data_IF_027932055494
#
_entry.id   IF_027932055494
#
_cell.length_a   1.000
_cell.length_b   1.000
_cell.length_c   1.000
_cell.angle_alpha   90.00
_cell.angle_beta   90.00
_cell.angle_gamma   90.00
#
_symmetry.space_group_name_H-M   'P 1'
#
loop_
_entity.id
_entity.type
_entity.pdbx_description
1 polymer ?
#
# COMPACT_ATOMS: atom_id res chain seq x y z
N UNK A 1 -14.66 32.67 34.84
CA UNK A 1 -13.40 32.50 33.72
C UNK A 1 -12.93 31.46 33.55
N UNK A 2 -12.87 30.52 33.96
CA UNK A 2 -12.02 29.14 33.59
C UNK A 2 -12.64 28.53 32.60
N UNK A 3 -13.67 28.64 32.20
CA UNK A 3 -14.95 27.52 31.70
C UNK A 3 -14.45 28.27 30.45
N UNK A 4 -13.96 29.20 29.84
CA UNK A 4 -13.43 30.06 28.80
C UNK A 4 -12.34 29.86 27.81
N UNK A 5 -11.56 30.20 28.86
CA UNK A 5 -10.14 29.64 28.47
C UNK A 5 -9.50 28.17 28.42
N UNK A 6 -10.72 26.81 29.02
CA UNK A 6 -10.43 25.76 28.76
C UNK A 6 -11.25 25.82 27.15
N UNK A 7 -12.16 26.31 26.75
CA UNK A 7 -12.69 25.97 25.32
C UNK A 7 -12.12 26.65 24.31
N UNK A 8 -10.75 27.55 24.25
CA UNK A 8 -9.86 27.92 23.57
C UNK A 8 -9.17 26.80 23.36
N UNK A 9 -8.28 26.64 24.41
CA UNK A 9 -7.74 25.72 24.72
C UNK A 9 -8.27 24.19 23.83
N UNK A 10 -9.62 24.12 23.85
CA UNK A 10 -9.77 22.70 23.33
C UNK A 10 -10.03 23.30 22.15
N UNK A 11 -10.40 24.16 21.88
CA UNK A 11 -10.67 24.81 19.74
C UNK A 11 -9.45 24.64 19.00
N UNK A 12 -8.18 24.73 19.99
CA UNK A 12 -6.39 24.56 19.68
C UNK A 12 -6.85 23.13 19.05
N UNK A 13 -6.80 22.22 20.30
CA UNK A 13 -6.79 20.96 19.86
C UNK A 13 -7.62 20.07 18.68
N UNK A 14 -9.12 20.63 18.77
CA UNK A 14 -9.47 20.11 17.48
C UNK A 14 -8.92 20.13 15.77
N UNK A 15 -8.81 22.17 15.49
CA UNK A 15 -8.44 22.14 14.38
C UNK A 15 -7.33 21.39 14.45
N UNK A 16 -6.28 21.49 15.33
CA UNK A 16 -5.14 20.38 14.70
C UNK A 16 -5.34 19.23 14.53
N UNK A 17 -6.55 18.03 14.97
CA UNK A 17 -6.83 16.88 14.79
C UNK A 17 -7.46 16.82 13.45
N UNK A 18 -8.35 18.12 13.27
CA UNK A 18 -8.95 18.06 11.46
C UNK A 18 -8.09 17.91 10.26
N UNK A 19 -6.70 19.09 10.92
CA UNK A 19 -5.60 19.00 9.59
C UNK A 19 -5.11 18.10 9.76
N UNK A 20 -4.86 17.28 11.00
CA UNK A 20 -3.72 16.34 11.08
C UNK A 20 -4.88 14.96 9.81
N UNK A 21 -5.91 14.72 9.93
CA UNK A 21 -6.98 13.91 9.68
C UNK A 21 -6.79 14.51 8.13
N UNK A 22 -6.73 15.62 7.65
CA UNK A 22 -6.89 15.92 6.02
C UNK A 22 -5.79 15.87 5.64
N UNK A 23 -4.54 16.25 5.90
CA UNK A 23 -3.29 15.49 5.91
C UNK A 23 -2.96 14.01 5.22
N UNK A 24 -3.52 13.23 6.26
CA UNK A 24 -3.81 11.71 6.42
C UNK A 24 -4.24 11.08 5.48
N UNK A 25 -5.52 11.39 5.21
CA UNK A 25 -6.37 10.99 4.26
C UNK A 25 -6.03 11.75 3.27
N UNK A 26 -5.13 12.76 2.40
CA UNK A 26 -4.79 13.06 1.28
C UNK A 26 -3.43 12.21 1.07
N UNK A 27 -2.92 12.12 1.70
CA UNK A 27 -1.54 10.94 1.87
C UNK A 27 -1.53 9.03 1.50
N UNK A 28 -3.13 9.18 1.96
CA UNK A 28 -3.66 7.86 1.69
C UNK A 28 -4.25 7.31 0.63
N UNK A 29 -4.85 8.62 -0.18
CA UNK A 29 -5.32 8.83 -1.55
C UNK A 29 -4.61 8.77 -2.51
N UNK A 30 -3.12 9.66 -1.96
CA UNK A 30 -1.84 9.47 -2.92
C UNK A 30 -1.82 8.26 -3.39
N UNK A 31 -1.08 7.62 -1.72
CA UNK A 31 -0.68 6.00 -1.83
C UNK A 31 -1.57 5.42 -2.54
N UNK A 32 -2.92 5.37 -3.03
CA UNK A 32 -3.80 4.76 -3.28
C UNK A 32 -3.95 4.49 -4.69
N UNK A 33 -3.47 6.19 -4.82
CA UNK A 33 -3.19 6.05 -6.85
C UNK A 33 -1.81 5.98 -7.17
N UNK A 34 -1.18 5.93 -6.24
CA UNK A 34 0.19 5.37 -6.46
C UNK A 34 -0.04 3.69 -7.06
N UNK A 35 -0.71 3.30 -6.39
CA UNK A 35 -0.68 1.69 -6.08
C UNK A 35 -1.83 1.12 -7.53
N UNK A 36 -2.67 1.56 -7.54
CA UNK A 36 -3.53 1.75 -8.97
C UNK A 36 -2.52 2.02 -10.31
N UNK A 37 -1.67 3.63 -10.22
CA UNK A 37 -0.95 3.86 -11.52
C UNK A 37 -0.07 2.73 -11.46
N UNK A 38 0.48 1.88 -10.38
CA UNK A 38 1.44 0.89 -10.45
C UNK A 38 1.30 -0.37 -10.54
N UNK A 39 -0.24 -0.69 -10.94
CA UNK A 39 -0.90 -2.15 -11.13
C UNK A 39 -0.50 -1.86 -12.67
N UNK A 40 -1.41 -0.84 -12.88
CA UNK A 40 -1.23 -0.27 -14.88
C UNK A 40 0.23 -0.40 -15.08
N UNK A 41 1.40 0.20 -14.79
CA UNK A 41 2.47 -0.13 -15.65
C UNK A 41 2.79 -1.89 -15.34
N UNK A 42 2.41 -2.24 -14.57
CA UNK A 42 3.20 -3.52 -14.50
C UNK A 42 1.83 -4.70 -15.87
N UNK A 43 0.62 -4.02 -15.84
CA UNK A 43 0.09 -4.58 -16.89
C UNK A 43 0.51 -4.45 -17.93
N UNK A 44 0.46 -3.04 -18.39
CA UNK A 44 1.06 -2.83 -20.31
C UNK A 44 1.99 -3.36 -20.18
N UNK A 45 3.20 -3.85 -18.99
CA UNK A 45 4.40 -4.26 -19.49
C UNK A 45 3.87 -5.58 -19.72
N UNK A 46 2.96 -6.29 -18.83
CA UNK A 46 2.55 -7.57 -19.76
C UNK A 46 1.90 -7.97 -20.91
N UNK A 47 1.32 -6.74 -21.25
CA UNK A 47 0.56 -6.84 -22.46
C UNK A 47 1.71 -6.40 -23.70
N UNK A 48 2.56 -5.72 -23.30
CA UNK A 48 4.01 -5.21 -24.29
C UNK A 48 4.10 -6.65 -24.55
N UNK A 49 4.64 -7.97 -23.11
CA UNK A 49 5.24 -8.68 -23.24
C UNK A 49 4.66 -10.03 -24.33
N UNK A 50 3.05 -9.76 -24.01
CA UNK A 50 1.82 -10.45 -24.84
C UNK A 50 2.35 -10.20 -26.46
N UNK A 51 2.28 -9.41 -26.67
CA UNK A 51 2.25 -8.42 -28.27
C UNK A 51 3.99 -8.90 -29.06
N UNK A 52 4.41 -9.37 -28.25
CA UNK A 52 5.93 -9.79 -28.46
C UNK A 52 6.12 -11.50 -28.69
N UNK A 53 5.32 -11.93 -27.50
CA UNK A 53 5.37 -13.41 -27.60
C UNK A 53 4.05 -14.10 -28.32
N UNK A 54 3.59 -13.44 -28.33
CA UNK A 54 1.22 -13.42 -29.18
C UNK A 54 1.27 -14.73 -27.96
N UNK A 55 1.33 -15.08 -27.45
CA UNK A 55 0.81 -16.46 -25.75
C UNK A 55 -1.05 -15.70 -25.84
N UNK A 56 -0.93 -14.51 -25.69
CA UNK A 56 -3.03 -14.13 -25.61
C UNK A 56 -3.36 -14.78 -24.56
N UNK A 57 -4.33 -15.53 -23.86
CA UNK A 57 -4.85 -16.46 -22.79
C UNK A 57 -3.90 -17.00 -22.19
N UNK A 58 -2.33 -17.12 -22.53
CA UNK A 58 -1.44 -18.17 -22.20
C UNK A 58 -0.44 -17.31 -21.74
N UNK A 59 0.02 -16.03 -21.26
CA UNK A 59 0.59 -14.86 -21.28
C UNK A 59 0.59 -15.12 -19.51
N UNK A 60 -0.20 -15.55 -18.83
CA UNK A 60 -0.57 -15.52 -17.37
C UNK A 60 0.36 -16.51 -16.84
N UNK A 61 0.23 -17.81 -17.60
CA UNK A 61 1.28 -18.97 -16.97
C UNK A 61 2.60 -18.54 -16.82
N UNK A 62 2.94 -17.72 -17.86
CA UNK A 62 4.57 -17.02 -17.63
C UNK A 62 4.86 -15.67 -17.04
N UNK A 63 3.61 -14.86 -16.71
CA UNK A 63 4.02 -13.93 -15.89
C UNK A 63 3.53 -13.89 -14.61
N UNK A 64 2.74 -14.82 -13.54
CA UNK A 64 1.91 -15.02 -12.46
C UNK A 64 3.52 -15.58 -12.03
N UNK A 65 3.88 -16.63 -12.14
CA UNK A 65 5.07 -17.57 -11.71
C UNK A 65 6.64 -16.26 -11.35
N UNK A 66 6.51 -15.26 -12.59
CA UNK A 66 7.73 -14.39 -12.56
C UNK A 66 7.33 -13.91 -11.53
N UNK A 67 6.36 -13.17 -11.46
CA UNK A 67 5.59 -11.90 -10.44
C UNK A 67 5.71 -12.35 -8.91
N UNK A 68 5.14 -13.96 -8.85
CA UNK A 68 5.72 -14.56 -7.34
C UNK A 68 7.05 -14.59 -6.78
N UNK A 69 7.97 -14.88 -8.27
CA UNK A 69 9.16 -15.57 -7.80
C UNK A 69 9.69 -13.97 -7.64
N UNK A 70 9.77 -12.83 -7.93
CA UNK A 70 10.24 -11.10 -7.78
C UNK A 70 9.45 -11.04 -6.02
N UNK A 71 8.19 -10.76 -5.96
CA UNK A 71 7.90 -11.07 -5.04
C UNK A 71 8.28 -11.54 -3.76
N UNK A 72 8.57 -12.91 -3.74
CA UNK A 72 8.82 -13.93 -2.86
C UNK A 72 10.63 -13.47 -3.08
N UNK A 73 11.29 -13.19 -3.35
CA UNK A 73 12.76 -12.74 -3.19
C UNK A 73 13.05 -11.12 -2.66
N UNK A 74 11.93 -10.27 -3.30
CA UNK A 74 11.96 -9.41 -2.38
C UNK A 74 11.55 -9.40 -0.47
N UNK A 75 10.61 -10.25 -0.78
CA UNK A 75 10.15 -11.00 0.99
C UNK A 75 11.18 -11.22 1.82
N UNK A 76 12.50 -11.88 0.81
CA UNK A 76 13.73 -12.48 1.50
C UNK A 76 14.43 -11.77 1.94
N UNK A 77 14.79 -10.62 1.44
CA UNK A 77 15.62 -9.46 1.25
C UNK A 77 14.98 -8.33 2.49
N UNK A 78 13.75 -7.88 2.50
CA UNK A 78 12.80 -7.17 3.35
C UNK A 78 11.85 -7.93 4.07
N UNK A 79 12.18 -8.38 4.80
CA UNK A 79 11.03 -9.35 5.84
C UNK A 79 9.70 -8.29 6.34
N UNK A 80 9.58 -7.18 6.01
CA UNK A 80 8.99 -6.36 6.78
C UNK A 80 7.59 -6.18 5.50
N UNK A 81 7.90 -6.62 4.39
CA UNK A 81 7.20 -6.72 3.11
C UNK A 81 6.11 -7.60 2.96
N UNK A 82 6.29 -8.48 3.59
CA UNK A 82 5.94 -10.09 4.00
C UNK A 82 4.18 -9.78 4.54
N UNK A 83 3.26 -10.45 4.27
CA UNK A 83 2.13 -10.63 4.74
C UNK A 83 1.31 -9.07 4.56
N UNK A 84 -0.21 -9.28 5.11
CA UNK A 84 -0.78 -8.56 5.32
C UNK A 84 -0.65 -7.34 5.93
N UNK A 85 -0.95 -5.75 5.44
CA UNK A 85 -0.45 -4.79 6.36
C UNK A 85 -1.98 -4.98 7.58
N UNK A 86 -2.74 -5.62 7.18
CA UNK A 86 -4.07 -5.31 8.49
C UNK A 86 -3.88 -5.92 9.55
N UNK A 87 -3.26 -6.69 9.87
CA UNK A 87 -2.92 -7.41 11.34
C UNK A 87 -1.92 -6.58 12.06
N UNK A 88 -0.79 -5.58 11.03
CA UNK A 88 0.35 -4.93 11.89
C UNK A 88 0.02 -3.61 12.09
N UNK A 89 -1.41 -3.15 10.95
CA UNK A 89 -2.24 -1.38 11.61
C UNK A 89 -3.14 -1.82 12.81
N UNK A 90 -3.62 -3.22 13.16
CA UNK A 90 -4.30 -3.29 14.68
C UNK A 90 -3.40 -3.34 15.19
N UNK A 91 -2.24 -3.93 15.69
CA UNK A 91 -1.38 -4.38 16.87
C UNK A 91 -0.81 -2.91 16.82
N UNK A 92 -0.64 -2.36 16.18
CA UNK A 92 0.36 -0.80 16.06
C UNK A 92 -0.70 0.39 16.81
N UNK A 93 -2.40 0.13 16.56
CA UNK A 93 -3.06 1.07 17.19
C UNK A 93 -3.59 0.42 18.61
N UNK A 94 -3.82 -1.02 18.62
CA UNK A 94 -3.97 -1.87 20.20
C UNK A 94 -2.85 -1.86 20.82
N UNK A 95 -1.84 -2.36 20.01
CA UNK A 95 -0.77 -3.11 21.51
C UNK A 95 0.47 -1.99 21.32
N UNK A 96 0.81 -1.16 20.82
CA UNK A 96 2.12 -0.66 20.00
C UNK A 96 1.55 0.74 20.40
N UNK A 97 0.62 1.58 21.06
CA UNK A 97 0.29 3.35 20.77
C UNK A 97 0.47 3.89 20.18
N UNK A 98 0.15 3.08 18.74
CA UNK A 98 0.08 3.78 17.63
C UNK A 98 1.24 3.78 16.43
N UNK A 99 1.92 3.36 17.24
CA UNK A 99 3.34 2.87 16.20
C UNK A 99 3.61 1.83 15.26
N UNK A 100 3.04 2.65 13.85
CA UNK A 100 3.30 1.37 12.69
C UNK A 100 4.94 2.00 12.15
N UNK A 101 5.71 1.08 11.74
CA UNK A 101 6.78 1.15 11.13
C UNK A 101 6.29 1.54 9.90
N UNK A 102 6.63 2.49 8.86
CA UNK A 102 6.52 3.01 7.93
C UNK A 102 8.00 2.51 6.59
N UNK A 103 8.61 2.23 7.06
CA UNK A 103 10.08 2.44 6.90
C UNK A 103 9.74 1.45 5.15
N UNK A 104 9.19 0.11 5.15
CA UNK A 104 8.79 -0.39 4.16
C UNK A 104 7.91 -0.40 3.48
N UNK A 105 6.28 1.25 3.35
CA UNK A 105 5.57 0.46 3.11
C UNK A 105 5.60 0.86 1.63
N UNK A 106 6.07 1.66 1.00
CA UNK A 106 6.92 1.61 -0.50
C UNK A 106 6.75 0.61 -1.45
N UNK A 107 7.58 -0.54 -0.36
CA UNK A 107 7.81 -1.45 -1.13
C UNK A 107 6.60 -2.63 -0.93
N UNK A 108 6.06 -2.43 0.10
CA UNK A 108 4.38 -3.06 -0.16
C UNK A 108 3.79 -2.66 -1.13
N UNK A 109 3.78 -1.56 -1.75
CA UNK A 109 3.08 -0.77 -2.79
C UNK A 109 3.46 -1.70 -4.06
N UNK A 110 4.81 -1.92 -3.99
CA UNK A 110 5.74 -2.54 -5.69
C UNK A 110 4.91 -3.49 -5.32
N UNK A 111 5.00 -4.42 -4.07
CA UNK A 111 4.88 -5.94 -4.31
C UNK A 111 3.82 -6.55 -4.85
N UNK A 112 2.64 -5.43 -3.85
CA UNK A 112 1.24 -5.38 -4.39
C UNK A 112 0.92 -4.85 -5.90
N UNK A 113 1.89 -4.51 -6.02
CA UNK A 113 1.52 -3.49 -7.89
C UNK A 113 1.55 -4.98 -8.82
N UNK A 114 2.96 -5.49 -8.44
CA UNK A 114 4.02 -6.33 -9.49
C UNK A 114 2.83 -8.09 -8.82
N UNK A 115 2.63 -8.54 -8.32
CA UNK A 115 1.46 -9.14 -8.04
C UNK A 115 0.35 -9.17 -8.43
N UNK A 116 -0.40 -8.09 -8.27
CA UNK A 116 -1.90 -8.26 -9.08
C UNK A 116 -1.06 -7.62 -10.38
N UNK A 117 -0.33 -6.73 -11.24
CA UNK A 117 -0.57 -6.76 -12.52
C UNK A 117 0.24 -7.61 -13.02
N UNK A 118 0.77 -8.80 -12.46
CA UNK A 118 1.17 -9.96 -12.96
C UNK A 118 0.14 -11.22 -13.41
N UNK A 119 -0.63 -10.43 -12.74
CA UNK A 119 -2.10 -11.76 -12.64
C UNK A 119 -2.33 -12.65 -11.61
N UNK A 120 -1.49 -12.22 -10.30
CA UNK A 120 -2.00 -12.97 -9.19
C UNK A 120 -2.99 -12.52 -8.43
N UNK A 121 -3.32 -13.51 -7.96
CA UNK A 121 -4.38 -13.81 -7.28
C UNK A 121 -4.61 -13.19 -5.53
N UNK A 122 -4.84 -11.70 -5.65
CA UNK A 122 -4.74 -10.63 -4.48
C UNK A 122 -5.80 -9.03 -4.46
N UNK A 123 -5.58 -8.45 -3.56
CA UNK A 123 -7.03 -8.04 -2.89
C UNK A 123 -6.03 -6.48 -3.04
N UNK A 124 -6.58 -5.28 -3.61
CA UNK A 124 -6.18 -3.66 -3.32
C UNK A 124 -7.05 -2.97 -2.01
N UNK A 125 -7.22 -3.67 -1.41
CA UNK A 125 -8.20 -3.70 0.00
C UNK A 125 -6.74 -2.58 0.97
#
# INVERSE_FOLDING_TARGET
MRKQLRALFRQHRTVVFTVLALVVGLLAGLAGAALIGGVALVEDAVAWLDDLLGWGRFIPLLTVPVGLVVVWALGQRYREVRGSGVPVTIAGVTIRSGYIPTRSSYLKILATALTIGSGGSAGRE
#
